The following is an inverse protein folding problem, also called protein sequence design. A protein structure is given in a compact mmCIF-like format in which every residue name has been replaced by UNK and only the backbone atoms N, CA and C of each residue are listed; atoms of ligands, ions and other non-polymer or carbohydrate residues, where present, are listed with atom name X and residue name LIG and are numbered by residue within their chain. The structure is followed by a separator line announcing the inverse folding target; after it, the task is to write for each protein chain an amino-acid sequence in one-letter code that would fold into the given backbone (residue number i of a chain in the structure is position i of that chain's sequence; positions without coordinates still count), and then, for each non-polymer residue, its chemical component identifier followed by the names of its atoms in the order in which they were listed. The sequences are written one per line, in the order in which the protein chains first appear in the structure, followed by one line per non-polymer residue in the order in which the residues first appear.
data_IF_209728279865
#
_entry.id   IF_209728279865
#
_cell.length_a   1.000
_cell.length_b   1.000
_cell.length_c   1.000
_cell.angle_alpha   90.00
_cell.angle_beta   90.00
_cell.angle_gamma   90.00
#
_symmetry.space_group_name_H-M   'P 1'
#
loop_
_entity.id
_entity.type
_entity.pdbx_description
1 polymer ?
#
# COMPACT_ATOMS: atom_id res chain seq x y z
N UNK A 1 22.38 -16.69 -8.93
CA UNK A 1 21.57 -17.36 -7.55
C UNK A 1 19.88 -16.90 -7.85
N UNK A 2 19.21 -17.64 -7.39
CA UNK A 2 17.59 -17.50 -7.61
C UNK A 2 17.09 -16.81 -6.23
N UNK A 3 16.91 -16.20 -6.80
CA UNK A 3 15.74 -14.95 -5.46
C UNK A 3 14.74 -15.84 -4.62
N UNK A 4 15.08 -15.93 -3.06
CA UNK A 4 14.16 -16.03 -2.39
C UNK A 4 13.54 -15.23 -1.78
N UNK A 5 12.86 -15.14 -1.07
CA UNK A 5 12.54 -13.75 0.38
C UNK A 5 12.71 -13.99 1.13
N UNK A 6 13.60 -13.07 1.89
CA UNK A 6 13.94 -13.07 3.07
C UNK A 6 13.45 -13.63 4.84
N UNK A 7 13.58 -14.24 5.14
CA UNK A 7 12.64 -14.39 6.53
C UNK A 7 12.19 -13.71 7.37
N UNK A 8 11.12 -13.74 8.10
CA UNK A 8 10.56 -12.55 8.86
C UNK A 8 11.41 -11.83 10.03
N UNK A 9 11.14 -10.83 9.92
CA UNK A 9 12.41 -10.30 10.69
C UNK A 9 11.64 -9.19 12.00
N UNK A 10 11.90 -8.74 13.49
CA UNK A 10 11.36 -8.07 14.48
C UNK A 10 12.05 -7.12 14.38
N UNK A 11 12.08 -5.89 14.77
CA UNK A 11 12.38 -4.82 15.25
C UNK A 11 11.64 -3.83 16.50
N UNK A 12 11.80 -3.56 17.43
CA UNK A 12 11.42 -2.55 18.76
C UNK A 12 11.71 -0.90 18.07
N UNK A 13 11.26 -0.14 17.98
CA UNK A 13 11.15 0.93 17.30
C UNK A 13 10.11 2.02 18.20
N UNK A 14 10.47 2.93 18.67
CA UNK A 14 9.66 3.94 19.68
C UNK A 14 8.45 3.90 20.56
N UNK A 15 9.03 2.57 21.13
CA UNK A 15 8.12 2.01 21.96
C UNK A 15 6.83 1.54 21.41
N UNK A 16 7.19 0.53 19.70
CA UNK A 16 6.59 -0.09 18.92
C UNK A 16 7.12 -1.71 19.03
N UNK A 17 6.37 -2.85 18.84
CA UNK A 17 7.21 -3.70 18.39
C UNK A 17 6.73 -4.28 16.59
N UNK A 18 7.42 -4.15 15.54
CA UNK A 18 7.22 -4.55 14.35
C UNK A 18 7.77 -6.11 13.84
N UNK A 19 6.92 -6.09 13.49
CA UNK A 19 7.68 -7.65 12.47
C UNK A 19 7.03 -7.49 10.85
N UNK A 20 8.10 -7.95 10.40
CA UNK A 20 8.21 -7.88 9.05
C UNK A 20 8.23 -9.16 8.06
N UNK A 21 7.04 -9.46 7.40
CA UNK A 21 7.04 -10.89 6.65
C UNK A 21 7.02 -10.47 5.05
N UNK A 22 8.26 -10.64 4.80
CA UNK A 22 8.75 -10.47 3.17
C UNK A 22 8.17 -11.25 2.63
N UNK A 23 7.80 -12.95 2.76
CA UNK A 23 7.39 -14.17 2.25
C UNK A 23 5.77 -14.16 2.10
N UNK A 24 5.45 -14.59 0.96
CA UNK A 24 3.90 -14.87 1.11
C UNK A 24 3.28 -15.78 2.13
N UNK A 25 3.98 -17.20 2.14
CA UNK A 25 3.67 -18.39 3.12
C UNK A 25 3.67 -17.60 4.69
N UNK A 26 4.60 -16.94 4.93
CA UNK A 26 5.07 -16.45 6.28
C UNK A 26 3.69 -15.27 6.22
N UNK A 27 3.28 -14.44 5.61
CA UNK A 27 2.14 -13.78 6.05
C UNK A 27 0.97 -14.15 5.84
N UNK A 28 0.87 -15.33 5.51
CA UNK A 28 -0.39 -15.76 4.84
C UNK A 28 -0.63 -16.85 6.86
N UNK A 29 0.54 -17.00 7.23
CA UNK A 29 0.80 -17.81 8.38
C UNK A 29 0.71 -16.81 9.50
N UNK A 30 1.48 -15.73 9.73
CA UNK A 30 0.90 -14.63 10.41
C UNK A 30 -0.64 -14.17 10.39
N UNK A 31 -1.33 -13.77 9.24
CA UNK A 31 -2.30 -13.49 9.00
C UNK A 31 -3.53 -14.40 9.85
N UNK A 32 -3.64 -15.69 9.59
CA UNK A 32 -4.14 -16.83 10.17
C UNK A 32 -3.97 -17.04 11.60
N UNK A 33 -2.84 -17.15 11.93
CA UNK A 33 -2.47 -17.00 13.43
C UNK A 33 -3.20 -16.09 14.31
N UNK A 34 -2.97 -14.59 13.75
CA UNK A 34 -3.56 -13.36 14.29
C UNK A 34 -5.43 -13.68 14.45
N UNK A 35 -5.69 -14.83 13.38
CA UNK A 35 -7.45 -14.34 13.18
C UNK A 35 -7.51 -15.46 14.28
N UNK A 36 -7.17 -17.11 14.43
CA UNK A 36 -6.84 -18.17 15.71
C UNK A 36 -6.97 -17.20 16.63
N UNK A 37 -5.65 -16.78 17.10
CA UNK A 37 -5.72 -15.96 18.36
C UNK A 37 -6.16 -14.80 18.89
N UNK A 38 -6.79 -14.78 18.26
CA UNK A 38 -7.97 -13.42 18.64
C UNK A 38 -9.72 -13.84 19.82
N UNK A 39 -9.15 -12.83 20.63
CA UNK A 39 -10.36 -13.14 22.13
C UNK A 39 -11.70 -12.51 21.87
N UNK A 40 -11.46 -10.98 21.06
CA UNK A 40 -12.59 -10.15 21.66
C UNK A 40 -12.61 -9.47 19.88
N UNK A 41 -12.04 -8.80 19.39
CA UNK A 41 -12.63 -8.82 18.04
C UNK A 41 -11.33 -8.73 17.17
N UNK A 42 -12.18 -8.71 15.81
CA UNK A 42 -11.22 -8.79 14.50
C UNK A 42 -12.06 -7.48 13.81
N UNK A 43 -11.56 -6.71 13.25
CA UNK A 43 -11.60 -5.20 12.43
C UNK A 43 -10.48 -5.56 11.01
N UNK A 44 -11.41 -6.25 10.22
CA UNK A 44 -10.74 -6.32 8.92
C UNK A 44 -10.84 -5.30 7.53
N UNK A 45 -9.87 -4.74 7.23
CA UNK A 45 -10.53 -4.13 5.85
C UNK A 45 -9.37 -4.61 4.65
N UNK A 46 -9.93 -4.92 3.47
CA UNK A 46 -9.60 -5.37 2.20
C UNK A 46 -9.61 -4.58 0.99
N UNK A 47 -8.68 -4.91 0.24
CA UNK A 47 -9.06 -3.89 -1.34
C UNK A 47 -9.64 -5.08 -2.18
N UNK A 48 -8.97 -6.36 -2.44
CA UNK A 48 -9.06 -7.49 -2.65
C UNK A 48 -9.63 -8.67 -1.71
N UNK A 49 -10.20 -9.46 -2.02
CA UNK A 49 -10.45 -10.71 -1.39
C UNK A 49 -11.07 -11.52 -2.42
N UNK A 50 -10.10 -12.37 -2.45
CA UNK A 50 -10.61 -13.79 -3.82
C UNK A 50 -11.20 -14.83 -3.43
N UNK A 51 -11.88 -15.46 -3.72
CA UNK A 51 -12.69 -16.60 -3.53
C UNK A 51 -11.92 -17.78 -4.39
N UNK A 52 -10.67 -18.03 -3.58
CA UNK A 52 -9.49 -18.62 -4.05
C UNK A 52 -9.19 -19.39 -2.84
N UNK A 53 -7.93 -20.59 -2.77
CA UNK A 53 -7.67 -21.16 -1.70
C UNK A 53 -7.35 -20.72 -0.52
N UNK A 54 -6.37 -19.43 -1.09
CA UNK A 54 -6.28 -18.55 0.11
C UNK A 54 -7.41 -17.90 1.10
N UNK A 55 -8.54 -17.43 -0.08
CA UNK A 55 -9.80 -16.49 0.42
C UNK A 55 -10.43 -17.52 1.44
N UNK A 56 -10.72 -18.62 0.90
CA UNK A 56 -11.24 -19.82 1.62
C UNK A 56 -10.81 -20.02 2.92
N UNK A 57 -9.76 -20.10 3.11
CA UNK A 57 -9.13 -20.39 4.52
C UNK A 57 -9.42 -19.25 5.56
N UNK A 58 -8.86 -17.85 4.84
CA UNK A 58 -9.02 -16.60 5.83
C UNK A 58 -10.70 -16.47 6.11
N UNK A 59 -11.70 -16.77 5.40
CA UNK A 59 -12.76 -16.48 5.18
C UNK A 59 -13.50 -17.45 6.34
N UNK A 60 -12.69 -18.93 6.39
CA UNK A 60 -13.33 -19.64 7.27
C UNK A 60 -12.94 -19.75 8.65
N UNK A 61 -11.49 -19.29 8.59
CA UNK A 61 -10.86 -18.92 10.06
C UNK A 61 -11.25 -17.75 10.54
N UNK A 62 -12.15 -16.43 9.86
CA UNK A 62 -12.76 -15.63 10.11
C UNK A 62 -14.30 -15.94 10.94
N UNK A 63 -14.98 -17.24 9.84
CA UNK A 63 -16.13 -17.81 10.78
C UNK A 63 -15.99 -18.77 11.54
N UNK A 64 -14.50 -18.88 12.15
CA UNK A 64 -14.58 -20.00 13.42
C UNK A 64 -14.11 -19.24 14.38
N UNK A 65 -13.60 -17.77 14.22
CA UNK A 65 -13.37 -17.08 15.49
C UNK A 65 -14.95 -16.14 15.96
N UNK A 66 -15.83 -16.03 14.89
CA UNK A 66 -16.82 -15.61 15.34
C UNK A 66 -17.80 -16.15 15.81
N UNK A 67 -17.45 -17.68 15.79
CA UNK A 67 -18.39 -18.73 16.04
C UNK A 67 -17.81 -19.17 17.93
N UNK A 68 -16.50 -18.51 18.00
CA UNK A 68 -16.11 -18.51 19.60
C UNK A 68 -16.85 -16.89 20.31
N UNK A 69 -17.42 -16.70 19.13
CA UNK A 69 -17.44 -15.10 20.13
C UNK A 69 -17.19 -14.03 20.07
N UNK A 70 -15.81 -14.14 18.85
CA UNK A 70 -15.51 -13.05 18.56
C UNK A 70 -16.16 -11.76 17.65
N UNK A 71 -15.70 -10.64 18.52
CA UNK A 71 -16.61 -9.30 17.14
C UNK A 71 -16.14 -9.20 15.91
N UNK A 72 -16.55 -9.94 14.77
CA UNK A 72 -15.85 -9.75 13.34
C UNK A 72 -16.21 -8.81 12.35
N UNK A 73 -15.81 -8.07 12.17
CA UNK A 73 -16.00 -6.89 11.33
C UNK A 73 -15.00 -7.21 9.95
N UNK A 74 -16.10 -7.38 8.60
CA UNK A 74 -14.67 -7.12 7.87
C UNK A 74 -15.78 -6.01 6.95
N UNK A 75 -14.63 -5.04 6.20
CA UNK A 75 -14.87 -4.36 5.14
C UNK A 75 -14.31 -4.82 4.09
N UNK A 76 -14.75 -4.95 2.79
CA UNK A 76 -14.15 -4.79 1.59
C UNK A 76 -14.12 -4.10 0.51
N UNK A 77 -13.31 -3.51 -0.35
CA UNK A 77 -14.02 -2.36 -1.58
C UNK A 77 -14.91 -3.38 -2.40
N UNK A 78 -16.14 -2.53 -2.69
CA UNK A 78 -17.22 -3.14 -3.53
C UNK A 78 -16.59 -3.08 -5.12
N UNK A 79 -15.63 -1.87 -5.88
CA UNK A 79 -15.03 -2.77 -6.72
C UNK A 79 -13.63 -3.39 -6.61
N UNK A 80 -13.24 -3.80 -6.11
CA UNK A 80 -11.77 -4.46 -6.08
C UNK A 80 -12.16 -5.70 -6.03
N UNK A 81 -13.35 -6.34 -5.19
CA UNK A 81 -13.33 -7.45 -4.65
C UNK A 81 -14.00 -8.37 -5.41
N UNK A 82 -13.91 -9.69 -6.04
CA UNK A 82 -14.36 -10.15 -7.03
C UNK A 82 -15.37 -10.93 -6.60
N UNK A 83 -15.21 -11.23 -5.07
CA UNK A 83 -15.90 -12.24 -4.12
C UNK A 83 -16.95 -11.74 -4.03
N UNK A 84 -18.10 -12.63 -4.26
CA UNK A 84 -19.91 -12.21 -4.48
C UNK A 84 -20.15 -12.15 -2.75
N UNK A 85 -21.01 -11.47 -2.72
CA UNK A 85 -21.44 -11.71 -0.73
C UNK A 85 -22.44 -12.91 -0.55
N UNK A 86 -22.58 -13.98 -1.67
CA UNK A 86 -22.87 -15.44 -0.72
C UNK A 86 -21.64 -16.07 -0.55
N UNK A 87 -20.34 -15.39 -0.86
CA UNK A 87 -18.79 -16.05 -0.51
C UNK A 87 -19.06 -16.08 0.67
N UNK A 88 -19.43 -14.91 1.52
CA UNK A 88 -19.05 -14.38 2.85
C UNK A 88 -20.36 -15.02 4.14
N UNK A 89 -21.56 -16.02 3.01
CA UNK A 89 -22.27 -16.36 3.78
C UNK A 89 -21.77 -17.64 4.91
N UNK A 90 -20.50 -18.24 5.17
CA UNK A 90 -20.17 -19.09 6.18
C UNK A 90 -19.52 -18.02 7.64
N UNK A 91 -19.06 -16.16 6.99
CA UNK A 91 -18.95 -15.72 8.04
C UNK A 91 -19.86 -14.88 8.56
N UNK A 92 -21.23 -14.34 8.09
CA UNK A 92 -22.18 -14.16 8.60
C UNK A 92 -23.23 -14.71 9.20
N UNK A 93 -23.19 -16.56 8.91
CA UNK A 93 -24.18 -17.47 9.49
C UNK A 93 -23.62 -17.53 10.89
N UNK A 94 -22.10 -17.56 11.23
CA UNK A 94 -21.54 -17.32 12.25
C UNK A 94 -21.84 -16.55 13.55
N UNK A 95 -22.04 -14.96 12.85
CA UNK A 95 -22.54 -13.90 13.46
C UNK A 95 -21.50 -12.84 13.16
N UNK A 96 -21.14 -13.01 12.25
CA UNK A 96 -19.89 -11.83 12.16
C UNK A 96 -20.09 -10.99 11.05
N UNK A 97 -20.37 -9.74 11.09
CA UNK A 97 -20.37 -8.88 10.07
C UNK A 97 -19.70 -8.73 8.44
N UNK A 98 -19.98 -8.37 7.56
CA UNK A 98 -19.61 -8.20 6.29
C UNK A 98 -20.32 -6.85 5.48
N UNK A 99 -19.75 -5.81 5.07
CA UNK A 99 -19.78 -4.85 4.47
C UNK A 99 -18.81 -4.69 3.21
N UNK A 100 -19.66 -4.17 2.22
CA UNK A 100 -18.99 -3.68 0.77
C UNK A 100 -18.78 -2.38 1.15
N UNK A 101 -17.52 -1.84 0.42
CA UNK A 101 -17.54 -0.27 0.72
C UNK A 101 -17.53 0.15 -0.19
N UNK A 102 -19.08 0.82 -1.12
CA UNK A 102 -19.36 0.73 -2.47
C UNK A 102 -20.26 1.90 -1.93
N UNK A 103 -19.81 3.11 -2.66
CA UNK A 103 -20.55 3.92 -3.16
C UNK A 103 -21.66 3.90 -4.08
N UNK A 104 -22.50 4.00 -3.46
CA UNK A 104 -24.14 4.22 -3.99
C UNK A 104 -24.26 5.27 -5.68
N UNK A 105 -23.94 4.53 -6.34
CA UNK A 105 -24.47 5.30 -7.51
C UNK A 105 -23.69 6.60 -8.27
N UNK A 106 -23.15 6.11 -9.54
CA UNK A 106 -23.41 7.01 -10.86
C UNK A 106 -21.54 7.71 -10.67
N UNK A 107 -21.21 8.16 -9.82
CA UNK A 107 -20.08 8.73 -9.99
C UNK A 107 -18.86 8.82 -9.06
N UNK A 108 -19.01 8.24 -7.72
CA UNK A 108 -18.13 7.48 -6.55
C UNK A 108 -17.71 6.81 -6.73
N UNK A 109 -17.58 5.33 -8.26
CA UNK A 109 -16.63 4.01 -8.11
C UNK A 109 -15.43 4.53 -8.49
N UNK A 110 -14.72 5.48 -8.88
CA UNK A 110 -13.57 5.73 -8.81
C UNK A 110 -12.64 6.20 -7.40
N UNK A 111 -13.08 6.14 -6.61
CA UNK A 111 -12.69 6.48 -5.49
C UNK A 111 -12.40 4.70 -4.46
N UNK A 112 -11.40 4.03 -4.64
CA UNK A 112 -10.89 2.57 -4.32
C UNK A 112 -10.98 2.73 -2.79
N UNK A 113 -11.43 1.81 -1.67
CA UNK A 113 -10.52 1.70 -0.34
C UNK A 113 -10.03 0.58 -0.59
N UNK A 114 -8.66 1.09 -0.87
CA UNK A 114 -7.54 0.15 -1.06
C UNK A 114 -6.62 0.90 -0.33
N UNK A 115 -6.94 0.18 1.43
CA UNK A 115 -6.51 -0.09 2.78
C UNK A 115 -6.12 -1.33 2.54
N UNK A 116 -5.55 -2.38 3.34
CA UNK A 116 -5.20 -3.16 3.94
C UNK A 116 -4.81 -3.08 5.35
N UNK A 117 -5.79 -3.56 6.38
CA UNK A 117 -5.99 -3.16 7.93
C UNK A 117 -6.77 -4.47 8.36
N UNK A 118 -5.67 -5.02 9.58
CA UNK A 118 -6.51 -6.27 10.51
C UNK A 118 -5.89 -6.02 11.81
N UNK A 119 -6.85 -5.58 12.33
CA UNK A 119 -7.15 -4.98 13.65
C UNK A 119 -7.58 -6.19 14.83
N UNK A 120 -6.23 -6.74 15.57
CA UNK A 120 -7.23 -7.66 16.65
C UNK A 120 -7.10 -7.51 17.85
N UNK A 121 -8.31 -7.41 19.03
CA UNK A 121 -8.56 -7.29 20.03
C UNK A 121 -7.98 -5.87 20.60
N UNK A 122 -7.91 -4.75 19.67
CA UNK A 122 -7.29 -3.06 19.56
C UNK A 122 -5.98 -3.62 20.25
N UNK A 123 -5.29 -4.65 20.42
CA UNK A 123 -3.67 -4.32 20.62
C UNK A 123 -2.63 -4.61 19.60
N UNK A 124 -3.01 -5.63 18.63
CA UNK A 124 -1.98 -5.66 17.47
C UNK A 124 -2.93 -5.39 15.87
N UNK A 125 -2.01 -5.20 15.40
CA UNK A 125 -2.41 -4.75 14.08
C UNK A 125 -1.58 -5.18 12.84
N UNK A 126 -1.78 -5.33 11.91
CA UNK A 126 -1.28 -6.33 10.82
C UNK A 126 -1.33 -4.92 9.30
N UNK A 127 -0.82 -4.82 8.50
CA UNK A 127 -1.32 -3.83 7.35
C UNK A 127 -0.08 -4.52 6.49
N UNK A 128 -0.19 -3.33 5.33
CA UNK A 128 0.81 -3.75 3.97
C UNK A 128 0.30 -3.88 2.69
N UNK A 129 1.17 -3.89 1.64
CA UNK A 129 0.38 -3.82 0.67
C UNK A 129 -0.22 -4.99 -0.04
N UNK A 130 -0.67 -5.83 0.43
CA UNK A 130 -1.31 -7.25 0.10
C UNK A 130 -2.49 -7.19 0.31
N UNK A 131 -2.99 -8.25 -0.90
CA UNK A 131 -4.82 -8.70 -0.69
C UNK A 131 -4.96 -10.02 0.02
N UNK A 132 -5.76 -10.20 -0.16
CA UNK A 132 -6.29 -11.47 0.15
C UNK A 132 -6.45 -12.68 -1.05
N UNK A 133 -5.80 -13.11 -1.37
CA UNK A 133 -5.87 -13.67 -3.14
C UNK A 133 -4.52 -14.93 -3.06
N UNK A 134 -4.15 -15.74 -3.42
CA UNK A 134 -3.08 -16.87 -3.70
C UNK A 134 -2.26 -16.00 -4.28
N UNK A 135 -2.18 -15.50 -4.94
CA UNK A 135 -0.91 -14.55 -5.65
C UNK A 135 0.10 -14.12 -4.65
N UNK A 136 -0.73 -13.52 -3.99
CA UNK A 136 0.10 -12.51 -2.62
C UNK A 136 1.01 -13.46 -1.97
N UNK A 137 0.46 -14.77 -1.88
CA UNK A 137 0.70 -15.91 -0.77
C UNK A 137 1.48 -17.10 -1.79
N UNK A 138 1.91 -16.58 -2.59
CA UNK A 138 2.85 -17.70 -3.56
C UNK A 138 3.99 -16.98 -3.73
N UNK A 139 5.16 -18.10 -3.63
CA UNK A 139 6.27 -17.88 -3.43
C UNK A 139 6.72 -16.80 -4.92
N UNK A 140 8.08 -16.44 -5.41
CA UNK A 140 8.28 -15.83 -6.57
C UNK A 140 9.26 -16.62 -7.60
N UNK A 141 9.02 -18.15 -7.10
CA UNK A 141 9.25 -19.08 -8.17
C UNK A 141 7.96 -19.37 -9.26
N UNK A 142 6.91 -18.89 -8.60
CA UNK A 142 5.65 -19.03 -9.58
C UNK A 142 4.81 -17.51 -9.52
N UNK A 143 5.78 -16.76 -9.85
CA UNK A 143 5.85 -15.39 -10.02
C UNK A 143 4.89 -15.26 -9.07
N UNK A 144 4.80 -15.32 -7.72
CA UNK A 144 3.97 -14.73 -6.66
C UNK A 144 4.43 -13.06 -6.71
N UNK A 145 3.47 -12.23 -5.62
CA UNK A 145 3.72 -10.67 -5.65
C UNK A 145 4.95 -10.81 -4.21
N UNK A 146 6.00 -10.08 -4.91
CA UNK A 146 6.41 -9.76 -3.87
C UNK A 146 6.46 -8.65 -3.28
N UNK A 147 5.78 -8.45 -2.12
CA UNK A 147 4.92 -7.89 -1.49
C UNK A 147 5.42 -7.82 0.27
N UNK A 148 4.98 -6.91 1.43
CA UNK A 148 5.62 -6.86 2.70
C UNK A 148 4.40 -6.84 3.47
N UNK A 149 3.76 -7.77 4.17
CA UNK A 149 3.21 -7.82 5.38
C UNK A 149 3.91 -7.21 6.95
N UNK A 150 3.33 -6.20 7.80
CA UNK A 150 3.61 -5.85 8.46
C UNK A 150 3.27 -6.25 9.94
N UNK A 151 3.21 -6.90 11.18
CA UNK A 151 2.55 -6.17 12.08
C UNK A 151 3.40 -5.48 13.00
N UNK A 152 2.30 -4.37 13.67
CA UNK A 152 2.78 -3.90 14.72
C UNK A 152 1.81 -3.73 16.22
N UNK A 153 2.38 -3.95 17.30
CA UNK A 153 2.03 -3.52 18.54
C UNK A 153 2.50 -2.29 19.05
N UNK A 154 1.86 -1.26 19.71
CA UNK A 154 1.88 -0.32 20.74
C UNK A 154 0.89 0.67 20.18
N UNK A 155 1.33 1.57 20.76
CA UNK A 155 0.03 2.81 20.81
C UNK A 155 -0.09 3.28 19.36
N UNK A 156 0.02 2.87 18.39
CA UNK A 156 -0.36 3.51 17.00
C UNK A 156 -1.54 2.41 16.98
N UNK A 157 -1.50 1.27 17.25
CA UNK A 157 -2.52 0.63 16.96
C UNK A 157 -4.04 1.41 17.06
N UNK A 158 -4.22 2.05 18.47
CA UNK A 158 -5.59 2.70 18.87
C UNK A 158 -5.64 3.86 17.99
N UNK A 159 -4.96 4.74 16.90
CA UNK A 159 -5.02 5.17 15.84
C UNK A 159 -5.93 4.45 14.77
N UNK A 160 -5.37 3.45 14.35
CA UNK A 160 -5.86 1.96 13.40
C UNK A 160 -7.25 1.82 13.51
N UNK A 161 -7.58 1.44 15.16
CA UNK A 161 -8.97 0.96 15.34
C UNK A 161 -9.97 2.33 15.29
N UNK A 162 -9.35 3.71 15.72
CA UNK A 162 -10.05 5.06 15.63
C UNK A 162 -10.72 5.54 13.73
N UNK A 163 -9.71 5.11 13.16
CA UNK A 163 -9.47 5.20 12.16
C UNK A 163 -10.98 4.14 11.28
N UNK A 164 -10.27 2.66 11.45
CA UNK A 164 -10.80 1.57 11.00
C UNK A 164 -12.72 2.23 11.09
N UNK A 165 -13.03 2.45 12.79
CA UNK A 165 -14.17 2.44 12.94
C UNK A 165 -15.01 3.68 12.16
N UNK A 166 -14.46 4.66 11.89
CA UNK A 166 -14.91 5.65 10.98
C UNK A 166 -15.06 5.86 10.03
N UNK A 167 -14.14 4.53 9.16
CA UNK A 167 -14.93 4.04 7.43
C UNK A 167 -16.11 2.81 8.00
N UNK A 168 -15.60 2.22 9.14
CA UNK A 168 -16.76 1.13 8.88
C UNK A 168 -18.60 2.01 9.09
N UNK A 169 -18.29 2.86 10.55
CA UNK A 169 -19.73 3.64 10.06
C UNK A 169 -20.13 4.32 9.03
N UNK A 170 -19.49 5.17 8.65
CA UNK A 170 -19.26 5.75 6.65
C UNK A 170 -19.87 4.80 6.26
N UNK A 171 -19.49 3.04 5.85
CA UNK A 171 -19.56 2.46 5.15
C UNK A 171 -21.30 1.90 5.42
N UNK A 172 -21.30 1.45 6.92
CA UNK A 172 -23.43 1.63 7.07
C UNK A 172 -24.06 2.21 6.96
N UNK A 173 -23.73 3.26 7.08
CA UNK A 173 -24.42 4.22 6.72
C UNK A 173 -25.10 4.53 5.77
N UNK A 174 -26.49 3.84 4.82
CA UNK A 174 -26.83 3.74 4.01
C UNK A 174 -27.53 5.59 3.10
N UNK A 175 -27.32 6.58 4.20
CA UNK A 175 -27.49 7.95 3.81
C UNK A 175 -25.97 8.21 3.62
N UNK A 176 -24.84 7.95 4.20
CA UNK A 176 -23.36 8.64 3.61
C UNK A 176 -23.52 9.08 2.72
N UNK A 177 -23.10 10.16 2.76
CA UNK A 177 -22.74 11.22 1.52
C UNK A 177 -21.23 11.44 1.53
N UNK A 178 -20.30 11.48 0.04
CA UNK A 178 -19.90 11.39 -0.49
C UNK A 178 -18.24 12.62 0.11
N UNK A 179 -19.08 13.59 0.45
CA UNK A 179 -18.71 14.92 1.81
C UNK A 179 -18.18 14.18 2.83
N UNK A 180 -18.69 13.59 3.54
CA UNK A 180 -18.21 13.39 4.55
C UNK A 180 -17.00 12.29 5.00
N UNK A 181 -16.82 11.75 3.57
CA UNK A 181 -15.39 10.40 3.53
C UNK A 181 -14.35 11.56 3.58
N UNK A 182 -14.59 12.88 2.71
CA UNK A 182 -13.29 13.71 2.75
C UNK A 182 -13.42 14.98 3.28
N UNK A 183 -14.34 14.74 4.54
CA UNK A 183 -14.29 15.72 5.68
C UNK A 183 -13.32 14.61 6.41
N UNK A 184 -13.32 12.91 7.07
CA UNK A 184 -12.83 12.56 7.68
C UNK A 184 -11.17 12.42 7.47
N UNK A 185 -10.93 12.01 5.93
CA UNK A 185 -9.29 12.33 5.08
C UNK A 185 -8.90 13.58 5.97
N UNK A 186 -9.29 14.73 5.50
CA UNK A 186 -9.27 16.55 6.05
C UNK A 186 -8.72 15.72 7.01
N UNK A 187 -9.87 15.80 8.34
CA UNK A 187 -9.85 16.60 9.57
C UNK A 187 -8.39 14.78 10.31
N UNK A 188 -8.20 14.07 9.83
CA UNK A 188 -7.82 12.96 10.01
C UNK A 188 -6.06 13.67 10.77
N UNK A 189 -5.94 13.94 12.10
CA UNK A 189 -4.86 13.91 12.45
C UNK A 189 -3.75 13.11 12.95
N UNK A 190 -2.31 12.67 12.34
CA UNK A 190 -1.97 11.55 12.39
C UNK A 190 -0.85 11.93 13.94
N UNK A 191 -0.67 13.30 14.48
CA UNK A 191 0.01 13.51 15.77
C UNK A 191 1.16 13.91 15.49
N UNK A 192 2.03 14.09 16.49
CA UNK A 192 2.95 15.07 15.94
C UNK A 192 4.43 13.98 17.10
N UNK A 193 3.80 12.77 17.03
CA UNK A 193 4.91 11.65 17.90
C UNK A 193 5.86 11.37 16.51
N UNK A 194 6.82 10.14 16.96
CA UNK A 194 7.86 9.74 16.20
C UNK A 194 7.44 8.57 15.52
N UNK A 195 6.02 8.04 15.72
CA UNK A 195 4.88 6.59 15.32
C UNK A 195 3.67 7.40 14.71
N UNK A 196 3.63 7.70 13.43
CA UNK A 196 1.81 7.58 12.98
C UNK A 196 1.81 7.20 12.21
N UNK A 197 -0.10 7.26 12.17
CA UNK A 197 -0.58 6.48 11.16
C UNK A 197 -1.50 7.82 10.12
N UNK A 198 -1.10 7.67 9.08
CA UNK A 198 -1.42 8.52 7.78
C UNK A 198 -2.05 8.06 7.29
N UNK A 199 -3.02 8.68 6.31
CA UNK A 199 -4.20 8.70 5.71
C UNK A 199 -3.95 9.06 4.28
N UNK A 200 -4.40 8.39 3.42
CA UNK A 200 -4.46 9.03 1.95
C UNK A 200 -5.70 9.09 1.85
N UNK A 201 -6.25 9.99 0.95
CA UNK A 201 -7.45 9.92 -0.01
C UNK A 201 -8.10 11.27 -0.36
N UNK A 202 -9.38 11.07 -0.85
CA UNK A 202 -10.05 12.35 -1.97
C UNK A 202 -9.78 13.66 -0.56
N UNK A 203 -8.82 14.91 -1.13
CA UNK A 203 -9.54 15.75 0.07
C UNK A 203 -8.89 17.21 -1.27
N UNK A 204 -9.43 18.53 -1.03
CA UNK A 204 -9.40 19.69 -1.75
C UNK A 204 -7.72 20.04 -1.41
N UNK A 205 -7.48 19.94 -0.62
CA UNK A 205 -5.77 20.23 -0.16
C UNK A 205 -4.61 18.79 -0.11
N UNK A 206 -3.79 18.18 0.66
CA UNK A 206 -3.38 17.38 0.89
C UNK A 206 -4.08 16.89 1.91
N UNK A 207 -4.04 15.22 1.81
CA UNK A 207 -4.19 14.06 3.30
C UNK A 207 -2.71 14.02 3.63
N UNK A 208 -3.06 13.66 5.23
CA UNK A 208 -1.53 13.43 6.05
C UNK A 208 -0.43 12.78 4.87
N UNK A 209 -0.82 11.56 4.30
CA UNK A 209 0.16 10.74 3.86
C UNK A 209 0.84 11.73 3.09
N UNK A 210 0.05 12.51 1.81
CA UNK A 210 0.92 13.06 0.63
C UNK A 210 1.30 14.38 1.38
N UNK A 211 1.33 15.02 2.34
CA UNK A 211 1.31 16.29 3.06
C UNK A 211 2.63 15.74 3.98
N UNK A 212 2.76 14.44 4.80
CA UNK A 212 3.70 13.81 5.39
C UNK A 212 5.17 13.93 4.54
N UNK A 213 4.80 12.99 3.43
CA UNK A 213 5.53 12.89 2.55
C UNK A 213 6.64 13.48 2.00
N UNK A 214 5.39 14.96 1.54
CA UNK A 214 6.10 15.50 0.95
C UNK A 214 7.21 16.42 1.96
N UNK A 215 6.57 16.50 2.55
CA UNK A 215 7.28 17.64 3.82
C UNK A 215 8.83 16.80 4.10
N UNK A 216 8.50 15.44 4.27
CA UNK A 216 10.07 14.84 4.90
C UNK A 216 11.10 14.54 3.44
N UNK A 217 10.01 14.38 2.07
CA UNK A 217 11.26 14.67 0.94
C UNK A 217 12.09 16.15 0.79
N UNK A 218 11.25 17.43 1.44
CA UNK A 218 11.73 18.75 1.05
C UNK A 218 12.84 18.87 1.63
N UNK A 219 13.62 18.45 2.49
CA UNK A 219 15.33 18.59 3.10
C UNK A 219 16.16 17.25 3.03
N UNK A 220 15.44 16.45 2.57
CA UNK A 220 16.14 14.98 2.63
C UNK A 220 17.28 15.02 1.69
N UNK A 221 18.27 13.76 2.61
CA UNK A 221 19.70 13.40 1.83
C UNK A 221 19.95 12.48 1.44
N UNK A 222 18.83 11.50 1.76
CA UNK A 222 18.98 10.10 1.28
C UNK A 222 17.57 9.86 1.23
N UNK A 223 17.11 9.11 0.21
CA UNK A 223 16.04 8.22 -0.35
C UNK A 223 16.48 7.02 -0.75
N UNK A 224 15.84 5.95 -0.28
CA UNK A 224 15.40 4.52 -0.40
C UNK A 224 14.26 4.52 -0.81
N UNK A 225 13.91 3.64 -1.78
CA UNK A 225 12.37 3.39 -2.52
C UNK A 225 12.11 2.13 -3.04
N UNK A 226 11.24 1.15 -2.46
CA UNK A 226 11.13 0.07 -3.09
C UNK A 226 9.33 -0.05 -4.02
N UNK A 227 9.00 0.23 -4.63
CA UNK A 227 7.89 0.94 -4.91
C UNK A 227 6.95 -0.14 -6.44
N UNK A 228 5.82 -0.27 -6.06
CA UNK A 228 5.71 -1.35 -7.01
C UNK A 228 4.85 -0.34 -8.13
N UNK A 229 4.03 0.84 -8.01
CA UNK A 229 4.03 1.65 -9.18
C UNK A 229 4.06 2.86 -8.84
N UNK A 230 4.69 3.58 -9.74
CA UNK A 230 5.33 5.26 -9.34
C UNK A 230 4.98 5.99 -10.70
N UNK A 231 4.12 6.90 -10.68
CA UNK A 231 3.31 7.84 -11.31
C UNK A 231 3.48 8.82 -10.82
N UNK A 232 3.97 9.89 -9.63
CA UNK A 232 3.84 10.96 -9.07
C UNK A 232 3.67 12.35 -10.15
N UNK A 233 3.42 13.32 -9.24
CA UNK A 233 3.23 14.90 -9.96
C UNK A 233 4.68 15.04 -10.10
N UNK A 234 4.91 16.09 -10.69
CA UNK A 234 6.09 17.04 -11.07
C UNK A 234 6.43 17.62 -10.06
N UNK A 235 5.79 17.75 -8.97
CA UNK A 235 6.15 18.36 -7.51
C UNK A 235 7.59 17.09 -7.02
N UNK A 236 6.74 16.68 -6.78
CA UNK A 236 7.33 15.00 -6.20
C UNK A 236 8.53 14.79 -6.90
N UNK A 237 8.72 14.54 -8.57
CA UNK A 237 9.67 14.32 -9.35
C UNK A 237 10.58 15.06 -9.00
N UNK A 238 10.26 16.34 -9.16
CA UNK A 238 11.42 17.57 -8.28
C UNK A 238 11.82 17.24 -6.99
N UNK A 239 11.48 17.03 -5.81
CA UNK A 239 11.68 16.80 -4.68
C UNK A 239 12.83 15.58 -4.69
N UNK A 240 12.31 14.61 -5.14
CA UNK A 240 13.01 13.04 -5.23
C UNK A 240 14.31 13.67 -6.28
N UNK A 241 14.28 14.81 -7.21
CA UNK A 241 15.79 15.13 -7.88
C UNK A 241 16.77 16.03 -6.90
N UNK A 242 15.96 16.71 -6.06
CA UNK A 242 16.95 17.41 -5.21
C UNK A 242 17.61 16.44 -4.34
N UNK A 243 17.07 15.59 -3.75
CA UNK A 243 17.47 14.45 -2.99
C UNK A 243 18.72 13.70 -3.11
N UNK A 244 18.71 13.68 -4.67
CA UNK A 244 19.60 12.88 -5.56
C UNK A 244 20.41 13.77 -5.72
N UNK A 245 20.97 15.21 -5.65
CA UNK A 245 21.59 16.27 -5.65
C UNK A 245 22.17 15.94 -4.58
N UNK A 246 21.54 15.59 -3.10
CA UNK A 246 22.29 16.38 -2.00
C UNK A 246 22.77 15.41 -1.49
N UNK A 247 22.61 14.07 -1.69
CA UNK A 247 22.87 12.46 -1.05
C UNK A 247 22.68 11.40 -1.39
N UNK A 248 21.49 11.29 -2.08
CA UNK A 248 21.57 10.83 -3.01
C UNK A 248 19.75 10.01 -2.51
N UNK A 249 19.39 9.09 -4.37
CA UNK A 249 18.28 8.91 -4.05
C UNK A 249 18.24 7.70 -5.09
N UNK A 250 17.72 6.14 -4.42
CA UNK A 250 17.92 4.86 -4.84
C UNK A 250 16.38 4.46 -5.29
N UNK A 251 16.22 3.72 -6.23
CA UNK A 251 14.76 3.44 -6.57
C UNK A 251 14.67 1.82 -7.18
N UNK A 252 13.69 1.35 -6.43
CA UNK A 252 13.91 -0.06 -7.31
C UNK A 252 12.09 -0.44 -6.98
N UNK A 253 11.86 -0.31 -8.85
CA UNK A 253 10.55 -0.44 -9.21
C UNK A 253 10.17 -1.90 -9.67
N UNK A 254 9.12 -2.23 -10.03
CA UNK A 254 8.92 -3.30 -10.34
C UNK A 254 9.45 -3.33 -12.36
N UNK A 255 9.78 -4.31 -12.57
CA UNK A 255 9.76 -4.53 -14.13
C UNK A 255 8.73 -5.19 -14.42
N UNK A 256 7.66 -6.59 -13.25
CA UNK A 256 6.71 -6.97 -13.70
C UNK A 256 5.45 -6.33 -13.22
N UNK A 257 4.27 -6.47 -13.93
CA UNK A 257 3.12 -6.19 -13.01
C UNK A 257 1.91 -7.37 -14.26
N UNK A 258 0.81 -6.82 -13.46
CA UNK A 258 -0.38 -7.38 -13.96
C UNK A 258 -0.70 -6.28 -14.77
N UNK A 259 -0.80 -5.25 -14.40
CA UNK A 259 -0.71 -3.65 -15.39
C UNK A 259 0.72 -3.17 -15.91
N UNK A 260 0.59 -3.44 -17.26
CA UNK A 260 1.46 -3.02 -17.73
C UNK A 260 1.69 -1.85 -18.56
N UNK A 261 0.86 -0.75 -18.23
CA UNK A 261 0.37 0.49 -18.25
C UNK A 261 1.27 1.17 -17.09
N UNK A 262 1.29 0.68 -15.80
CA UNK A 262 1.74 1.37 -14.59
C UNK A 262 3.44 0.85 -15.00
N UNK A 263 3.86 0.10 -15.16
CA UNK A 263 5.25 -0.49 -16.07
C UNK A 263 5.85 1.25 -17.14
N UNK A 264 4.86 1.21 -18.18
CA UNK A 264 5.00 1.88 -19.06
C UNK A 264 5.23 3.55 -18.75
N UNK A 265 4.04 4.00 -17.44
CA UNK A 265 4.38 5.42 -17.09
C UNK A 265 5.61 5.58 -16.09
N UNK A 266 5.71 4.36 -15.39
CA UNK A 266 6.90 4.37 -14.49
C UNK A 266 7.99 4.65 -15.39
N UNK A 267 8.77 3.93 -16.63
CA UNK A 267 9.57 3.91 -17.49
C UNK A 267 9.51 5.29 -18.08
N UNK A 268 8.38 6.25 -18.34
CA UNK A 268 8.62 7.11 -19.24
C UNK A 268 9.37 8.39 -18.00
N UNK A 269 9.34 8.13 -16.84
CA UNK A 269 10.07 9.21 -15.90
C UNK A 269 11.42 8.80 -15.87
N UNK A 270 11.96 8.07 -16.37
CA UNK A 270 13.44 7.25 -15.88
C UNK A 270 14.77 8.14 -16.84
N UNK A 271 14.36 9.04 -17.74
CA UNK A 271 15.08 9.68 -18.33
C UNK A 271 14.82 10.84 -17.49
N UNK A 272 14.26 11.49 -17.04
CA UNK A 272 14.07 12.64 -16.43
C UNK A 272 14.86 12.09 -14.63
N UNK A 273 14.88 11.35 -14.16
CA UNK A 273 15.08 10.42 -13.02
C UNK A 273 17.05 10.53 -12.94
N UNK A 274 17.16 10.02 -14.69
CA UNK A 274 18.60 9.42 -14.26
C UNK A 274 19.23 10.56 -14.97
N UNK A 275 19.01 11.31 -15.40
CA UNK A 275 19.68 12.86 -15.66
C UNK A 275 19.96 13.80 -14.56
N UNK A 276 18.72 13.71 -13.68
CA UNK A 276 19.74 14.01 -12.33
C UNK A 276 19.92 12.95 -10.91
N UNK A 277 21.05 12.10 -11.36
CA UNK A 277 21.65 10.90 -10.82
C UNK A 277 20.87 10.23 -10.08
N UNK A 278 19.81 10.19 -10.15
CA UNK A 278 18.95 9.14 -9.20
C UNK A 278 19.27 7.62 -9.77
N UNK A 279 19.44 6.98 -8.68
CA UNK A 279 19.76 5.46 -9.28
C UNK A 279 18.53 4.57 -9.30
N UNK A 280 18.44 3.47 -10.80
CA UNK A 280 17.38 3.05 -10.67
C UNK A 280 17.57 1.52 -10.83
N UNK A 281 16.93 0.46 -10.44
CA UNK A 281 16.73 -0.77 -10.64
C UNK A 281 15.63 -1.20 -10.75
N UNK A 282 15.11 -2.34 -11.81
CA UNK A 282 13.77 -3.02 -11.95
C UNK A 282 14.26 -4.48 -11.36
N UNK A 283 13.02 -4.52 -10.17
CA UNK A 283 12.92 -6.04 -9.78
C UNK A 283 12.49 -6.79 -10.68
N UNK A 284 13.08 -7.66 -10.86
CA UNK A 284 12.66 -8.85 -12.04
C UNK A 284 12.58 -10.45 -11.69
N UNK A 285 12.77 -10.89 -10.10
CA UNK A 285 12.51 -12.10 -9.76
C UNK A 285 11.30 -12.88 -9.64
N UNK A 286 10.06 -11.47 -9.65
CA UNK A 286 8.48 -11.50 -9.53
C UNK A 286 8.40 -10.83 -9.84
N UNK A 287 7.08 -10.59 -9.56
CA UNK A 287 5.71 -9.50 -9.40
C UNK A 287 5.81 -8.55 -8.40
N UNK A 288 6.75 -7.26 -8.71
CA UNK A 288 6.73 -6.46 -7.34
C UNK A 288 5.23 -5.97 -6.85
N UNK A 289 5.13 -5.58 -5.71
CA UNK A 289 3.70 -4.59 -5.24
C UNK A 289 4.25 -4.38 -3.86
N UNK A 290 5.25 -4.31 -3.09
CA UNK A 290 5.93 -3.79 -2.17
C UNK A 290 5.70 -2.16 -2.01
N UNK A 291 5.34 -1.71 -1.11
CA UNK A 291 5.34 -0.20 -0.95
C UNK A 291 6.03 0.76 0.54
N UNK A 292 7.77 0.80 -0.06
CA UNK A 292 8.24 0.99 0.95
C UNK A 292 8.57 2.52 0.65
N UNK A 293 9.18 3.38 1.70
CA UNK A 293 10.35 4.90 1.43
C UNK A 293 10.80 4.43 2.83
N UNK A 294 11.72 4.69 2.65
CA UNK A 294 12.89 5.18 3.61
C UNK A 294 13.59 6.71 3.28
N UNK A 295 13.36 7.28 4.08
CA UNK A 295 13.80 9.04 3.35
C UNK A 295 14.64 9.37 5.15
N UNK A 296 15.44 9.68 4.92
CA UNK A 296 16.83 10.16 6.36
C UNK A 296 16.18 8.77 7.24
N UNK A 297 16.18 9.19 8.03
CA UNK A 297 15.88 8.37 9.46
C UNK A 297 14.41 7.77 9.54
N UNK A 298 14.07 8.51 8.16
CA UNK A 298 12.04 8.15 8.66
C UNK A 298 11.76 6.71 7.69
N UNK A 299 11.31 5.99 7.99
CA UNK A 299 10.27 4.69 7.16
C UNK A 299 8.59 4.99 7.07
N UNK A 300 8.61 5.00 6.09
CA UNK A 300 6.95 4.69 5.49
C UNK A 300 6.73 3.59 4.96
N UNK A 301 5.58 2.71 5.34
CA UNK A 301 5.22 1.56 4.57
C UNK A 301 3.60 1.27 5.04
N UNK A 302 2.87 0.55 4.28
CA UNK A 302 1.32 0.68 4.62
C UNK A 302 1.03 -0.06 2.55
N UNK A 303 -0.24 0.49 2.72
CA UNK A 303 -1.04 0.42 0.92
C UNK A 303 -1.00 1.41 0.55
N UNK A 304 -0.28 2.25 -0.05
CA UNK A 304 -0.21 3.43 -0.28
C UNK A 304 1.09 2.95 -1.98
N UNK A 305 0.64 2.89 -3.02
CA UNK A 305 1.90 3.18 -3.96
C UNK A 305 2.37 4.79 -4.07
N UNK A 306 3.16 4.91 -4.87
CA UNK A 306 4.02 6.40 -5.07
C UNK A 306 3.09 6.99 -6.89
N UNK A 307 1.95 7.07 -6.60
CA UNK A 307 1.13 7.86 -8.23
C UNK A 307 0.27 8.65 -7.82
N UNK A 308 -0.09 9.32 -8.40
CA UNK A 308 -1.07 10.48 -8.39
C UNK A 308 -2.76 9.66 -7.87
N UNK A 309 -3.28 8.76 -8.05
CA UNK A 309 -4.38 7.54 -7.02
C UNK A 309 -4.15 7.78 -5.63
N UNK A 310 -3.28 6.76 -5.38
CA UNK A 310 -2.58 6.88 -3.93
C UNK A 310 -2.86 8.56 -3.10
N UNK A 311 -2.30 9.39 -3.65
CA UNK A 311 -1.44 10.32 -3.18
C UNK A 311 -2.77 10.95 -2.91
N UNK A 312 -3.76 11.35 -3.90
CA UNK A 312 -4.73 11.87 -4.15
C UNK A 312 -6.17 11.50 -4.08
N UNK A 313 -6.73 10.27 -4.06
CA UNK A 313 -8.17 9.85 -4.87
C UNK A 313 -8.44 8.55 -3.53
N UNK A 314 -7.67 7.48 -3.31
CA UNK A 314 -7.87 6.19 -2.97
C UNK A 314 -7.64 6.66 -1.32
N UNK A 315 -8.19 5.82 -0.97
CA UNK A 315 -8.73 5.48 1.15
C UNK A 315 -7.38 4.81 1.15
N UNK A 316 -6.29 4.74 1.45
CA UNK A 316 -4.68 4.56 2.12
C UNK A 316 -4.49 5.15 3.60
N UNK A 317 -3.67 3.73 3.90
CA UNK A 317 -2.94 3.77 5.19
C UNK A 317 -1.66 3.28 4.77
N UNK A 318 -0.61 4.60 5.50
CA UNK A 318 0.40 3.99 5.77
C UNK A 318 1.01 4.52 7.71
N UNK A 319 1.68 3.61 7.39
CA UNK A 319 2.40 4.25 8.90
C UNK A 319 4.37 4.70 8.52
N UNK A 320 3.99 5.82 9.33
CA UNK A 320 5.56 6.27 9.39
C UNK A 320 6.04 6.72 10.78
N UNK A 321 7.30 6.39 10.54
CA UNK A 321 8.33 6.23 11.54
C UNK A 321 9.94 6.77 11.31
N UNK A 322 9.92 7.41 13.04
CA UNK A 322 11.40 8.23 12.75
C UNK A 322 12.41 7.55 14.04
N UNK A 323 12.55 7.07 13.46
CA UNK A 323 13.49 6.26 13.76
C UNK A 323 14.81 5.44 13.06
N UNK A 324 15.98 5.64 13.65
CA UNK A 324 17.36 5.30 12.56
C UNK A 324 17.36 4.14 12.43
N UNK A 325 17.75 3.12 13.55
CA UNK A 325 17.13 1.83 13.55
C UNK A 325 17.15 1.02 12.25
N UNK A 326 15.73 1.39 12.58
CA UNK A 326 14.66 1.00 11.78
C UNK A 326 14.56 0.91 10.02
N UNK A 327 15.28 2.48 9.71
CA UNK A 327 15.64 2.96 8.33
C UNK A 327 16.78 1.92 7.81
N UNK A 328 17.63 2.43 8.97
CA UNK A 328 18.69 1.28 8.12
C UNK A 328 18.62 0.16 7.83
N UNK A 329 17.61 -0.66 9.08
CA UNK A 329 17.28 -1.98 8.97
C UNK A 329 16.33 -2.15 7.61
N UNK A 330 15.35 -1.36 7.14
CA UNK A 330 14.82 -1.68 5.76
C UNK A 330 15.64 -1.03 4.80
N UNK A 331 16.53 0.00 5.12
CA UNK A 331 17.46 0.56 3.77
C UNK A 331 17.98 -1.10 3.16
N UNK A 332 18.88 -2.05 4.37
CA UNK A 332 19.38 -3.58 4.45
C UNK A 332 18.38 -4.32 3.07
N UNK A 333 17.29 -4.36 3.75
CA UNK A 333 15.90 -4.86 3.20
C UNK A 333 15.90 -4.74 1.61
N UNK A 334 16.02 -3.43 1.46
CA UNK A 334 15.62 -2.90 0.03
C UNK A 334 17.20 -3.45 -0.57
N UNK A 335 17.73 -3.63 0.07
CA UNK A 335 19.66 -3.84 -0.28
C UNK A 335 19.75 -5.42 -0.85
N UNK A 336 18.44 -5.85 -0.07
CA UNK A 336 18.53 -7.95 -0.38
C UNK A 336 17.49 -7.86 -1.79
N UNK A 337 17.03 -6.79 -2.49
CA UNK A 337 16.45 -7.19 -3.68
C UNK A 337 17.12 -6.60 -4.90
N UNK A 338 18.20 -6.10 -4.35
CA UNK A 338 19.07 -5.26 -5.25
C UNK A 338 19.78 -6.21 -6.20
N UNK A 339 20.65 -7.66 -6.03
CA UNK A 339 21.03 -8.66 -6.74
C UNK A 339 19.96 -9.33 -7.72
N UNK A 340 18.68 -9.09 -7.35
CA UNK A 340 18.02 -9.89 -8.43
C UNK A 340 17.07 -8.50 -9.37
N UNK A 341 17.81 -7.63 -9.25
CA UNK A 341 17.22 -6.29 -10.27
C UNK A 341 18.14 -5.54 -11.53
N UNK A 342 17.75 -5.82 -12.34
CA UNK A 342 18.63 -5.04 -13.20
C UNK A 342 18.65 -3.43 -13.30
N UNK A 343 19.94 -2.95 -12.79
CA UNK A 343 20.26 -1.65 -13.07
C UNK A 343 20.33 -0.63 -14.19
N UNK A 344 19.38 -0.04 -14.03
CA UNK A 344 18.86 1.20 -15.01
C UNK A 344 19.50 2.16 -15.44
N UNK A 345 21.10 2.12 -15.88
CA UNK A 345 22.00 2.76 -16.66
C UNK A 345 21.72 3.77 -17.61
N UNK A 346 21.34 5.17 -17.82
CA UNK A 346 21.22 5.75 -18.64
C UNK A 346 21.81 5.30 -20.22
N UNK A 347 22.60 4.56 -20.37
CA UNK A 347 23.03 3.78 -21.89
C UNK A 347 21.90 2.51 -22.09
N UNK A 348 21.54 1.93 -21.04
CA UNK A 348 20.63 0.86 -20.91
C UNK A 348 19.15 1.25 -20.88
N UNK A 349 18.76 2.06 -20.49
CA UNK A 349 17.61 3.37 -20.89
C UNK A 349 17.65 3.61 -22.54
N UNK A 350 18.53 4.19 -22.81
CA UNK A 350 18.54 5.06 -24.53
C UNK A 350 18.10 4.08 -25.54
N UNK A 351 19.71 2.62 -24.94
CA UNK A 351 19.06 1.22 -25.62
C UNK A 351 17.48 0.86 -25.46
N UNK A 352 16.39 0.78 -24.81
CA UNK A 352 15.31 0.42 -24.19
C UNK A 352 14.51 1.63 -24.82
N UNK A 353 14.54 2.49 -25.22
CA UNK A 353 14.11 3.69 -25.29
C UNK A 353 13.82 4.01 -26.81
N UNK A 354 13.42 2.95 -27.41
CA UNK A 354 12.95 3.23 -29.31
C UNK A 354 11.93 4.18 -29.11
N UNK A 355 11.77 4.44 -30.50
CA UNK A 355 10.82 5.53 -30.67
C UNK A 355 9.27 4.81 -30.33
N UNK A 356 8.84 3.71 -30.66
CA UNK A 356 7.88 3.00 -30.58
C UNK A 356 7.66 2.70 -28.88
N UNK A 357 9.29 2.65 -28.17
CA UNK A 357 8.39 2.27 -26.64
C UNK A 357 8.41 3.59 -25.98
N UNK A 358 8.88 4.63 -26.34
CA UNK A 358 8.58 6.13 -25.97
C UNK A 358 7.40 6.38 -26.19
N UNK A 359 6.37 6.35 -27.15
CA UNK A 359 5.48 6.84 -27.58
C UNK A 359 4.69 5.54 -27.00
N UNK A 360 4.51 4.54 -26.42
CA UNK A 360 3.45 3.67 -25.33
C UNK A 360 4.11 4.15 -23.85
N UNK A 361 5.15 4.29 -23.62
CA UNK A 361 5.22 4.99 -22.30
C UNK A 361 5.08 6.25 -21.91
N UNK A 362 5.01 6.82 -23.23
CA UNK A 362 4.14 8.63 -23.09
C UNK A 362 2.82 8.26 -22.68
N UNK A 363 2.76 7.57 -23.66
CA UNK A 363 0.53 7.19 -23.32
C UNK A 363 0.58 6.26 -22.64
N UNK A 364 1.00 5.44 -22.03
CA UNK A 364 0.88 4.93 -20.66
C UNK A 364 0.84 6.25 -19.73
N UNK A 365 1.83 7.15 -19.28
CA UNK A 365 2.27 7.90 -18.73
C UNK A 365 0.69 9.02 -18.59
N UNK A 366 0.06 9.18 -19.68
CA UNK A 366 -0.49 10.19 -20.01
C UNK A 366 -1.95 9.64 -18.97
N UNK A 367 -1.96 8.15 -19.73
CA UNK A 367 -3.19 7.05 -19.43
C UNK A 367 -3.11 7.27 -17.81
N UNK A 368 -2.12 6.79 -17.20
CA UNK A 368 -2.42 6.80 -15.74
C UNK A 368 -2.50 8.04 -14.85
N UNK A 369 -1.05 9.07 -15.28
CA UNK A 369 -1.43 9.74 -14.49
C UNK A 369 -1.76 10.81 -14.73
N UNK A 370 -1.93 11.73 -15.95
CA UNK A 370 -3.15 12.65 -16.02
C UNK A 370 -4.03 12.19 -16.40
N UNK A 371 -4.96 11.26 -17.33
CA UNK A 371 -6.04 11.34 -17.52
C UNK A 371 -7.15 10.59 -16.31
N UNK A 372 -6.61 9.28 -15.88
CA UNK A 372 -7.55 8.59 -15.24
C UNK A 372 -7.73 9.72 -13.83
N UNK A 373 -6.37 9.91 -13.35
CA UNK A 373 -6.25 11.39 -12.52
C UNK A 373 -6.93 12.38 -12.64
N UNK A 374 -7.16 12.94 -13.68
CA UNK A 374 -7.68 14.07 -14.06
C UNK A 374 -9.18 13.91 -13.90
N UNK A 375 -9.79 12.71 -14.42
CA UNK A 375 -11.45 12.66 -14.93
C UNK A 375 -11.91 12.23 -13.62
N UNK A 376 -11.18 11.17 -12.80
CA UNK A 376 -11.25 10.72 -11.93
C UNK A 376 -11.47 12.24 -10.78
N UNK A 377 -10.49 12.91 -10.91
CA UNK A 377 -10.33 14.21 -9.32
C UNK A 377 -11.19 14.94 -9.91
N UNK A 378 -11.98 15.54 -11.05
CA UNK A 378 -12.88 16.46 -11.64
C UNK A 378 -14.32 15.66 -11.46
N UNK A 379 -14.75 14.43 -11.17
CA UNK A 379 -15.78 13.82 -11.04
C UNK A 379 -15.93 14.04 -9.46
N UNK A 380 -14.75 13.75 -8.78
CA UNK A 380 -15.05 13.43 -7.25
C UNK A 380 -14.97 14.37 -6.52
N UNK A 381 -14.02 15.66 -6.92
CA UNK A 381 -14.29 16.84 -6.44
C UNK A 381 -15.04 18.08 -6.94
N UNK A 382 -16.20 17.80 -7.92
CA UNK A 382 -16.74 18.72 -8.90
C UNK A 382 -15.99 19.71 -9.44
N UNK A 383 -14.84 20.03 -9.53
CA UNK A 383 -13.83 20.81 -9.91
C UNK A 383 -13.77 20.68 -11.40
#
# INVERSE_FOLDING_TARGET
MEYTDPPPFTIEAQGHTFVFYPAGKDRLAALLALIEGAAQSIRMCFYIFAEDASGVLVRDALAAAARRGVDVNLIIDGFGADARKAFFTPLTDAGGTFCAFSPTISQRYLIRNHQKIVVIDERIAMIGGFNVEDSYFSPPAVNGWNDLGITLEGTAVAQLVQWYDQVERWTLDPHAKWRSIRRLVREWNPGTGPVQVLIGGPTRGLSSWAKCVRSDLTGAHRLDMLMAYFSPSNRSLRAIARVARRGGARLVMAAKSDNGATIGATRALYQYLLKRRVKIWEFEASKLHTKLLVIDDKSFFGSANFDMRSLYLNLEVMVRIEDRALAERLSAFIDHLIPASTQITPSLHKKRATLLNRVRWNLSWFLVGVLDYTVSRRLNLGL
#
